data_IF_885943498237
#
_entry.id   IF_885943498237
#
_cell.length_a   1.000
_cell.length_b   1.000
_cell.length_c   1.000
_cell.angle_alpha   90.00
_cell.angle_beta   90.00
_cell.angle_gamma   90.00
#
_symmetry.space_group_name_H-M   'P 1'
#
loop_
_entity.id
_entity.type
_entity.pdbx_description
1 polymer ?
#
# COMPACT_ATOMS: atom_id res chain seq x y z
N UNK A 1 -52.22 -21.08 -10.87
CA UNK A 1 -51.59 -21.50 -9.80
C UNK A 1 -50.50 -19.84 -9.94
N UNK A 2 -50.41 -19.25 -8.64
CA UNK A 2 -49.40 -18.44 -8.32
C UNK A 2 -48.23 -18.60 -8.23
N UNK A 3 -47.08 -17.45 -9.24
CA UNK A 3 -45.75 -17.87 -8.66
C UNK A 3 -45.77 -16.77 -8.65
N UNK A 4 -45.15 -16.55 -7.10
CA UNK A 4 -45.05 -15.74 -5.81
C UNK A 4 -43.79 -14.86 -6.19
N UNK A 5 -43.71 -13.68 -6.96
CA UNK A 5 -42.83 -12.49 -6.84
C UNK A 5 -42.00 -12.46 -5.29
N UNK A 6 -41.03 -13.16 -5.11
CA UNK A 6 -40.23 -12.73 -3.61
C UNK A 6 -39.27 -11.15 -4.11
N UNK A 7 -40.49 -10.27 -3.71
CA UNK A 7 -39.85 -9.02 -2.97
C UNK A 7 -38.84 -9.58 -2.30
N UNK A 8 -37.69 -9.00 -2.84
CA UNK A 8 -36.70 -8.89 -1.37
C UNK A 8 -36.42 -7.42 -1.36
N UNK A 9 -36.80 -7.32 -0.03
CA UNK A 9 -36.54 -6.46 0.74
C UNK A 9 -34.75 -5.55 0.85
N UNK A 10 -34.23 -4.44 0.60
CA UNK A 10 -33.32 -3.65 0.50
C UNK A 10 -31.88 -3.84 0.16
N UNK A 11 -31.44 -3.63 -1.22
CA UNK A 11 -30.70 -3.40 -1.94
C UNK A 11 -29.42 -3.46 -0.96
N UNK A 12 -28.63 -5.14 -0.76
CA UNK A 12 -27.71 -5.19 -0.31
C UNK A 12 -26.46 -4.38 -0.97
N UNK A 13 -26.01 -3.17 -1.02
CA UNK A 13 -24.89 -2.58 -1.29
C UNK A 13 -23.56 -4.04 -1.62
N UNK A 14 -23.67 -4.28 -3.19
CA UNK A 14 -22.44 -5.23 -3.00
C UNK A 14 -20.69 -4.68 -3.20
N UNK A 15 -19.98 -5.17 -2.65
CA UNK A 15 -18.72 -5.02 -2.86
C UNK A 15 -18.05 -4.89 -4.32
N UNK A 16 -17.01 -4.02 -4.61
CA UNK A 16 -16.21 -3.92 -5.62
C UNK A 16 -14.81 -3.94 -5.38
N UNK A 17 -14.07 -5.26 -5.61
CA UNK A 17 -12.77 -4.70 -5.17
C UNK A 17 -12.11 -4.20 -6.37
N UNK A 18 -11.19 -3.85 -6.10
CA UNK A 18 -10.28 -2.88 -7.42
C UNK A 18 -9.00 -3.13 -7.04
N UNK A 19 -7.65 -3.66 -7.81
CA UNK A 19 -6.54 -3.88 -7.82
C UNK A 19 -5.50 -2.89 -8.44
N UNK A 20 -5.18 -2.53 -7.99
CA UNK A 20 -4.28 -1.56 -8.92
C UNK A 20 -2.60 -1.80 -9.08
N UNK A 21 -2.06 -1.57 -10.10
CA UNK A 21 -0.71 -1.88 -9.96
C UNK A 21 -0.32 -0.76 -10.16
N UNK A 22 1.73 -0.73 -9.61
CA UNK A 22 2.28 0.05 -9.03
C UNK A 22 2.30 1.40 -10.29
N UNK A 23 2.43 1.14 -11.53
CA UNK A 23 2.51 1.87 -12.70
C UNK A 23 1.09 2.73 -12.20
N UNK A 24 -0.23 2.07 -12.39
CA UNK A 24 -1.35 2.80 -12.16
C UNK A 24 -1.86 3.60 -11.41
N UNK A 25 -0.70 3.45 -9.95
CA UNK A 25 -0.98 4.44 -8.55
C UNK A 25 0.23 5.69 -8.74
N UNK A 26 0.83 5.72 -10.10
CA UNK A 26 2.51 6.37 -10.00
C UNK A 26 2.14 8.08 -10.49
N UNK A 27 1.24 8.67 -10.32
CA UNK A 27 1.24 10.05 -10.95
C UNK A 27 -0.26 10.06 -10.66
N UNK A 28 -0.18 11.57 -10.64
CA UNK A 28 -1.74 12.05 -9.95
C UNK A 28 -2.64 12.14 -11.49
N UNK A 29 -2.31 11.54 -12.91
CA UNK A 29 -3.29 11.44 -14.13
C UNK A 29 -3.87 10.35 -13.55
N UNK A 30 -3.21 9.46 -13.37
CA UNK A 30 -3.80 7.58 -13.13
C UNK A 30 -4.81 7.80 -11.82
N UNK A 31 -4.38 8.83 -10.75
CA UNK A 31 -5.31 9.05 -9.51
C UNK A 31 -6.62 9.71 -9.91
N UNK A 32 -6.30 10.46 -11.08
CA UNK A 32 -7.74 10.70 -11.54
C UNK A 32 -8.52 10.01 -12.25
N UNK A 33 -7.72 9.33 -12.89
CA UNK A 33 -8.61 7.65 -13.12
C UNK A 33 -9.17 6.87 -12.44
N UNK A 34 -8.78 6.89 -11.22
CA UNK A 34 -8.69 5.88 -10.27
C UNK A 34 -10.09 6.34 -9.31
N UNK A 35 -10.21 7.62 -9.62
CA UNK A 35 -11.28 9.06 -8.35
C UNK A 35 -12.20 8.41 -9.49
N UNK A 36 -12.57 8.36 -10.90
CA UNK A 36 -14.03 8.93 -11.46
C UNK A 36 -14.28 6.99 -11.38
N UNK A 37 -13.53 6.50 -11.56
CA UNK A 37 -13.73 5.06 -11.72
C UNK A 37 -14.65 4.63 -10.33
N UNK A 38 -13.86 5.43 -9.39
CA UNK A 38 -14.11 5.14 -8.14
C UNK A 38 -15.91 5.59 -7.72
N UNK A 39 -15.95 7.01 -8.58
CA UNK A 39 -17.54 7.71 -8.28
C UNK A 39 -18.73 6.84 -8.98
N UNK A 40 -17.75 5.92 -10.47
CA UNK A 40 -19.00 5.05 -11.45
C UNK A 40 -19.36 4.03 -10.05
N UNK A 41 -18.50 3.32 -9.49
CA UNK A 41 -18.99 2.43 -8.50
C UNK A 41 -20.03 2.63 -7.49
N UNK A 42 -19.67 3.78 -6.62
CA UNK A 42 -20.32 4.54 -5.62
C UNK A 42 -21.88 4.80 -6.42
N UNK A 43 -21.81 5.27 -7.97
CA UNK A 43 -22.88 5.53 -8.35
C UNK A 43 -23.89 4.58 -8.39
N UNK A 44 -23.18 3.48 -8.82
CA UNK A 44 -23.64 2.24 -9.16
C UNK A 44 -24.16 1.73 -7.74
N UNK A 45 -24.21 2.20 -6.57
CA UNK A 45 -24.92 1.58 -5.10
C UNK A 45 -23.51 0.58 -4.80
N UNK A 46 -22.70 0.36 -5.57
CA UNK A 46 -21.41 -0.42 -4.64
C UNK A 46 -20.34 -0.09 -3.64
N UNK A 47 -19.89 -0.54 -2.86
CA UNK A 47 -18.98 -0.23 -1.84
C UNK A 47 -17.46 -1.03 -2.46
N UNK A 48 -17.09 0.41 -3.06
CA UNK A 48 -15.35 0.16 -3.60
C UNK A 48 -14.24 -0.13 -2.30
N UNK A 49 -14.04 -1.23 -2.83
CA UNK A 49 -12.57 -1.89 -1.91
C UNK A 49 -11.21 -1.33 -2.48
N UNK A 50 -10.50 -0.31 -2.60
CA UNK A 50 -9.03 -0.20 -3.09
C UNK A 50 -8.10 -1.11 -2.42
N UNK A 51 -7.32 -1.85 -3.67
CA UNK A 51 -6.15 -2.58 -2.94
C UNK A 51 -5.15 -2.11 -3.95
N UNK A 52 -3.69 -1.45 -3.67
CA UNK A 52 -2.76 -1.20 -5.21
C UNK A 52 -1.55 -1.68 -4.08
N UNK A 53 -0.26 -2.07 -5.23
CA UNK A 53 1.01 -2.16 -5.08
C UNK A 53 1.45 -0.75 -4.71
N UNK A 54 2.84 -0.65 -4.24
CA UNK A 54 4.10 0.17 -4.43
C UNK A 54 3.99 1.29 -5.66
N UNK A 55 4.52 2.27 -5.73
CA UNK A 55 4.95 2.92 -6.75
C UNK A 55 5.69 2.53 -7.91
N UNK A 56 5.24 2.14 -9.12
CA UNK A 56 6.13 1.09 -9.97
C UNK A 56 7.78 1.57 -9.58
N UNK A 57 8.54 -0.07 -9.55
CA UNK A 57 9.99 0.24 -9.31
C UNK A 57 10.35 0.28 -7.57
N UNK A 58 9.59 1.08 -6.80
CA UNK A 58 9.96 1.38 -5.74
C UNK A 58 10.20 -0.08 -4.54
N UNK A 59 9.46 -1.42 -4.87
CA UNK A 59 9.82 -2.46 -4.27
C UNK A 59 11.36 -2.90 -4.55
N UNK A 60 11.58 -2.77 -5.96
CA UNK A 60 13.26 -2.62 -6.34
C UNK A 60 14.21 -1.97 -5.62
N UNK A 61 13.73 -1.05 -5.64
CA UNK A 61 14.78 0.34 -4.80
C UNK A 61 14.50 -0.29 -3.58
N UNK A 62 13.71 -0.65 -2.76
CA UNK A 62 13.44 -1.17 -0.98
C UNK A 62 14.45 -2.36 -1.25
N UNK A 63 14.36 -3.55 -1.69
CA UNK A 63 15.59 -4.26 -1.87
C UNK A 63 17.05 -4.01 -1.66
N UNK A 64 17.15 -3.19 -3.07
CA UNK A 64 18.25 -2.45 -3.25
C UNK A 64 18.87 -1.58 -2.08
N UNK A 65 17.94 -1.04 -1.68
CA UNK A 65 18.19 -0.05 0.07
C UNK A 65 18.42 -0.73 1.05
N UNK A 66 18.12 -2.21 1.37
CA UNK A 66 17.99 -3.14 2.14
C UNK A 66 19.73 -3.79 1.85
N UNK A 67 20.09 -4.16 0.71
CA UNK A 67 22.23 -4.57 0.42
C UNK A 67 22.51 -2.67 0.81
N UNK A 68 22.15 -1.89 0.26
CA UNK A 68 23.06 -0.36 0.70
C UNK A 68 23.38 -0.50 2.32
N UNK A 69 22.14 -0.77 3.13
CA UNK A 69 22.01 -0.70 4.43
C UNK A 69 22.73 -1.31 4.88
N UNK A 70 22.84 -2.59 4.27
CA UNK A 70 23.92 -3.47 5.03
C UNK A 70 25.46 -2.69 5.19
N UNK A 71 25.80 -2.31 4.74
CA UNK A 71 27.14 -1.46 4.45
C UNK A 71 27.46 -0.09 4.57
N UNK A 72 26.21 0.76 4.75
CA UNK A 72 26.38 1.88 5.03
C UNK A 72 26.21 2.48 4.41
N UNK A 73 25.90 2.24 2.82
CA UNK A 73 25.46 3.65 1.54
C UNK A 73 24.16 3.80 1.10
N UNK A 74 23.49 3.93 2.11
CA UNK A 74 21.86 3.52 2.09
C UNK A 74 21.26 5.20 1.62
N UNK A 75 21.83 6.13 2.10
CA UNK A 75 20.82 7.50 2.99
C UNK A 75 21.00 8.40 1.48
N UNK A 76 21.47 8.38 0.05
CA UNK A 76 21.08 8.63 -1.06
C UNK A 76 20.07 7.94 -1.84
N UNK A 77 19.88 6.18 -1.77
CA UNK A 77 18.76 5.56 -2.17
C UNK A 77 17.27 6.45 -1.03
N UNK A 78 17.56 5.98 0.01
CA UNK A 78 16.67 6.31 0.77
C UNK A 78 16.03 7.88 0.83
N UNK A 79 17.19 9.30 0.42
CA UNK A 79 16.28 10.37 0.20
C UNK A 79 15.63 10.34 -1.66
N UNK A 80 16.26 9.28 -2.52
CA UNK A 80 15.59 9.00 -3.45
C UNK A 80 13.60 8.55 -3.48
N UNK A 81 13.63 6.99 -2.71
CA UNK A 81 12.72 6.77 -2.54
C UNK A 81 11.37 7.64 -1.90
N UNK A 82 12.21 8.31 -0.48
CA UNK A 82 11.07 8.99 0.12
C UNK A 82 10.68 10.42 -1.30
N UNK A 83 11.66 10.97 -1.93
CA UNK A 83 11.39 11.92 -2.77
C UNK A 83 10.72 11.49 -3.58
N UNK A 84 10.60 10.37 -4.33
CA UNK A 84 9.27 9.52 -5.22
C UNK A 84 7.44 9.83 -4.36
N UNK A 85 8.27 9.67 -3.38
CA UNK A 85 6.36 9.62 -2.32
C UNK A 85 5.89 11.11 -2.20
N UNK A 86 7.14 12.36 -1.65
CA UNK A 86 6.69 13.55 -1.59
C UNK A 86 6.70 14.06 -2.96
N UNK A 87 7.07 14.01 -4.13
CA UNK A 87 6.88 14.24 -5.56
C UNK A 87 5.56 14.22 -5.88
N UNK A 88 4.89 12.53 -5.86
CA UNK A 88 3.67 11.62 -5.95
C UNK A 88 2.62 13.03 -4.94
N UNK A 89 2.85 13.63 -3.72
CA UNK A 89 2.02 13.75 -2.60
C UNK A 89 1.69 15.33 -3.32
N UNK A 90 2.74 16.35 -3.73
CA UNK A 90 2.59 17.54 -4.30
C UNK A 90 1.84 17.22 -5.72
N UNK A 91 2.40 16.29 -6.62
CA UNK A 91 1.11 16.52 -7.45
C UNK A 91 -0.15 15.91 -7.69
N UNK A 92 -0.24 15.26 -6.26
CA UNK A 92 -1.95 15.15 -5.99
C UNK A 92 -2.38 16.62 -4.88
N UNK A 93 -1.57 17.45 -5.03
CA UNK A 93 -1.86 18.62 -4.16
C UNK A 93 -2.30 18.57 -2.56
N UNK A 94 -1.68 17.04 -2.01
CA UNK A 94 -1.76 16.66 -0.29
C UNK A 94 -0.44 17.28 0.06
N UNK A 95 -0.43 17.22 1.63
CA UNK A 95 0.74 17.09 2.17
C UNK A 95 1.25 16.18 2.79
N UNK A 96 2.31 15.65 2.01
CA UNK A 96 2.92 14.58 2.18
C UNK A 96 3.76 14.65 3.32
N UNK A 97 4.31 15.37 3.53
CA UNK A 97 5.86 15.74 4.69
C UNK A 97 5.04 15.33 6.18
N UNK A 98 3.18 15.44 6.41
CA UNK A 98 2.99 15.31 7.55
C UNK A 98 2.44 13.80 7.37
N UNK A 99 1.82 13.12 5.89
CA UNK A 99 1.39 12.13 6.40
C UNK A 99 2.68 11.13 5.65
N UNK A 100 3.91 11.16 5.38
CA UNK A 100 4.80 10.37 5.00
C UNK A 100 5.75 10.38 6.60
N UNK A 101 5.87 11.66 7.17
CA UNK A 101 7.18 11.31 8.53
C UNK A 101 7.23 10.31 9.48
N UNK A 102 6.08 9.76 9.78
CA UNK A 102 6.12 8.57 11.10
C UNK A 102 6.95 7.42 10.00
N UNK A 103 5.85 7.30 8.61
CA UNK A 103 7.20 6.29 7.58
C UNK A 103 8.46 6.04 7.78
N UNK A 104 9.13 7.24 7.02
CA UNK A 104 10.52 7.85 6.86
C UNK A 104 11.06 7.67 7.54
N UNK A 105 10.37 8.29 9.85
CA UNK A 105 11.11 7.99 10.61
C UNK A 105 11.57 6.19 10.92
N UNK A 106 10.58 5.88 10.61
CA UNK A 106 10.38 3.84 10.98
C UNK A 106 11.02 3.03 9.91
N UNK A 107 11.55 3.65 8.60
CA UNK A 107 12.16 2.99 7.78
C UNK A 107 13.33 3.53 7.75
N UNK A 108 13.93 4.82 8.06
CA UNK A 108 15.43 4.94 8.66
C UNK A 108 16.04 4.75 9.69
N UNK A 109 15.26 4.08 10.77
CA UNK A 109 15.89 3.40 11.74
C UNK A 109 15.62 2.23 11.64
N UNK A 110 14.60 1.46 10.81
CA UNK A 110 15.04 0.06 10.31
C UNK A 110 16.17 -0.40 9.07
N UNK A 111 16.63 0.77 8.18
CA UNK A 111 17.97 0.46 8.00
C UNK A 111 19.17 1.05 8.79
N UNK A 112 19.21 1.30 9.83
CA UNK A 112 20.03 2.05 10.59
C UNK A 112 20.51 0.46 11.31
N UNK A 113 19.26 -0.27 11.58
CA UNK A 113 19.34 -1.50 12.81
C UNK A 113 19.71 -2.53 11.60
N UNK A 114 19.93 -2.20 10.34
CA UNK A 114 19.99 -3.72 9.57
C UNK A 114 21.58 -3.34 9.32
N UNK A 115 22.09 -1.98 9.53
CA UNK A 115 23.62 -1.57 9.39
C UNK A 115 23.95 -1.57 10.52
N UNK A 116 23.56 -1.45 11.58
CA UNK A 116 24.52 -1.74 13.12
C UNK A 116 24.45 -4.01 13.48
N UNK A 117 23.62 -4.52 12.06
CA UNK A 117 23.32 -5.88 12.48
C UNK A 117 24.50 -6.19 11.78
N UNK A 118 24.91 -5.66 10.22
CA UNK A 118 25.56 -6.29 9.47
C UNK A 118 25.28 -7.09 8.60
N UNK A 119 23.28 -7.86 8.61
CA UNK A 119 23.00 -8.76 7.75
C UNK A 119 21.13 -8.34 7.57
N UNK A 120 20.42 -8.87 6.73
CA UNK A 120 19.08 -8.70 6.98
C UNK A 120 18.48 -9.97 7.26
N UNK A 121 17.44 -9.89 8.27
CA UNK A 121 16.68 -11.21 8.28
C UNK A 121 15.20 -10.98 7.55
N UNK A 122 14.67 -12.36 7.46
CA UNK A 122 13.16 -12.26 6.52
C UNK A 122 12.13 -11.10 6.98
N UNK A 123 12.25 -10.87 8.27
CA UNK A 123 11.20 -10.66 8.78
C UNK A 123 11.59 -8.45 8.83
N UNK A 124 13.22 -8.28 8.58
CA UNK A 124 13.37 -6.83 8.39
C UNK A 124 13.16 -6.81 6.90
N UNK A 125 13.40 -7.93 6.22
CA UNK A 125 13.04 -7.78 4.71
C UNK A 125 11.46 -7.45 4.38
N UNK A 126 10.64 -8.44 5.10
CA UNK A 126 9.51 -8.07 4.67
C UNK A 126 8.72 -6.76 5.38
N UNK A 127 9.18 -6.43 5.94
CA UNK A 127 9.34 -4.94 7.06
C UNK A 127 9.34 -3.92 5.78
N UNK A 128 10.47 -3.83 5.76
CA UNK A 128 10.65 -2.40 4.78
C UNK A 128 10.28 -2.55 3.00
N UNK A 129 9.66 -4.18 2.59
CA UNK A 129 9.11 -3.61 1.26
C UNK A 129 7.56 -3.19 1.93
N UNK A 130 6.98 -3.49 2.72
CA UNK A 130 5.64 -3.15 2.80
C UNK A 130 5.73 -1.59 3.06
N UNK A 131 6.86 -0.74 3.68
CA UNK A 131 6.70 0.62 3.43
C UNK A 131 6.34 1.20 2.31
N UNK A 132 6.71 0.67 1.02
CA UNK A 132 6.41 0.87 -0.44
C UNK A 132 4.51 0.80 -0.74
N UNK A 133 3.93 0.20 -0.26
CA UNK A 133 2.73 0.10 0.04
C UNK A 133 1.58 1.16 1.02
N UNK A 134 2.50 1.35 2.44
CA UNK A 134 2.35 1.63 3.49
C UNK A 134 1.80 3.30 2.99
N UNK A 135 3.21 3.64 2.61
CA UNK A 135 3.16 4.95 2.37
C UNK A 135 2.47 5.85 0.64
N UNK A 136 2.01 4.72 0.02
CA UNK A 136 1.41 4.81 -1.22
C UNK A 136 0.01 4.71 -0.96
N UNK A 137 -0.48 3.68 -0.38
CA UNK A 137 -2.01 3.94 0.60
C UNK A 137 -2.44 4.57 1.00
N UNK A 138 -1.43 5.43 1.93
CA UNK A 138 -1.69 6.68 2.83
C UNK A 138 -1.46 7.90 1.93
N UNK A 139 -0.83 7.99 0.61
CA UNK A 139 -1.38 9.05 -0.08
C UNK A 139 -2.42 9.39 -0.92
N UNK A 140 -3.05 8.06 -1.55
CA UNK A 140 -4.18 7.40 -2.28
C UNK A 140 -5.18 7.61 -1.41
N UNK A 141 -5.15 7.56 -0.22
CA UNK A 141 -6.39 7.44 0.69
C UNK A 141 -6.63 9.46 1.21
N UNK A 142 -5.62 9.91 0.94
CA UNK A 142 -5.47 11.21 1.83
C UNK A 142 -5.68 12.06 0.67
N UNK A 143 -5.37 12.00 -0.89
CA UNK A 143 -5.80 12.40 -2.06
C UNK A 143 -7.41 12.00 -2.23
N UNK A 144 -7.56 10.73 -2.25
CA UNK A 144 -9.49 10.90 -2.48
C UNK A 144 -10.54 11.69 -1.49
N UNK A 145 -9.64 11.56 -0.10
CA UNK A 145 -10.95 12.20 1.03
C UNK A 145 -10.48 13.93 0.26
N UNK A 146 -9.28 14.28 -0.12
CA UNK A 146 -9.36 15.85 -0.49
C UNK A 146 -10.17 15.83 -1.50
N UNK A 147 -10.68 14.99 -2.63
CA UNK A 147 -11.45 15.08 -3.91
C UNK A 147 -12.92 14.70 -3.38
N UNK A 148 -13.44 14.94 -2.16
CA UNK A 148 -14.72 14.38 -1.90
C UNK A 148 -14.99 13.52 -1.29
N UNK A 149 -14.27 12.05 -1.56
CA UNK A 149 -14.67 10.88 -1.06
C UNK A 149 -14.67 10.50 0.22
N UNK A 150 -16.07 9.75 0.87
CA UNK A 150 -15.77 9.12 2.07
C UNK A 150 -14.76 8.20 2.29
N UNK A 151 -13.50 8.04 2.38
CA UNK A 151 -12.32 7.04 2.38
C UNK A 151 -12.00 6.55 3.88
N UNK A 152 -11.94 5.82 4.23
CA UNK A 152 -11.13 4.94 5.39
C UNK A 152 -9.98 4.17 4.71
N UNK A 153 -8.70 4.32 5.39
CA UNK A 153 -7.62 3.75 4.91
C UNK A 153 -7.44 3.04 6.39
N UNK A 154 -7.22 1.34 5.79
CA UNK A 154 -6.82 0.61 6.41
C UNK A 154 -5.48 -0.37 5.85
N UNK A 155 -4.68 -0.23 7.46
CA UNK A 155 -3.74 -0.96 7.32
C UNK A 155 -3.85 -3.32 6.98
N UNK A 156 -3.71 -3.64 5.78
CA UNK A 156 -3.63 -4.82 5.61
C UNK A 156 -3.06 -5.73 6.87
N UNK A 157 -2.21 -5.18 7.50
CA UNK A 157 -1.44 -5.94 8.46
C UNK A 157 -2.17 -6.16 9.87
N UNK A 158 -3.51 -5.56 9.92
CA UNK A 158 -4.01 -5.23 10.83
C UNK A 158 -5.86 -6.41 10.87
N UNK A 159 -5.91 -6.66 9.23
CA UNK A 159 -6.69 -8.03 8.69
C UNK A 159 -6.65 -9.05 8.67
N UNK A 160 -5.62 -8.95 8.29
CA UNK A 160 -4.93 -9.97 7.70
C UNK A 160 -3.96 -11.06 8.84
N UNK A 161 -4.27 -12.36 8.85
CA UNK A 161 -3.41 -12.93 9.77
C UNK A 161 -2.45 -14.00 8.73
N UNK A 162 -1.43 -13.95 8.33
CA UNK A 162 -0.32 -15.13 7.90
C UNK A 162 -0.70 -16.30 8.95
N UNK A 163 -0.79 -17.54 8.12
CA UNK A 163 -0.16 -18.75 8.65
C UNK A 163 0.52 -19.16 8.27
N UNK A 164 1.57 -19.58 9.30
CA UNK A 164 2.47 -20.89 9.24
C UNK A 164 2.01 -22.08 8.25
N UNK A 165 2.68 -22.07 7.17
CA UNK A 165 2.40 -23.66 6.61
C UNK A 165 3.42 -24.91 7.20
N UNK A 166 3.25 -25.72 7.41
CA UNK A 166 4.08 -27.48 7.18
C UNK A 166 5.03 -27.31 5.87
N UNK A 167 6.62 -27.38 6.67
CA UNK A 167 7.51 -27.52 5.64
C UNK A 167 7.97 -25.99 4.86
N UNK A 168 7.23 -24.86 5.11
CA UNK A 168 7.81 -23.86 4.57
C UNK A 168 8.94 -23.19 5.19
N UNK A 169 10.05 -22.81 4.20
CA UNK A 169 11.41 -22.03 4.35
C UNK A 169 10.87 -21.11 5.59
N UNK A 170 11.89 -20.60 6.56
CA UNK A 170 11.67 -19.15 7.33
C UNK A 170 11.22 -18.08 6.15
N UNK A 171 12.10 -17.92 4.86
CA UNK A 171 12.18 -16.93 4.12
C UNK A 171 10.70 -16.93 3.15
N UNK A 172 10.06 -17.87 3.28
CA UNK A 172 8.54 -18.10 2.40
C UNK A 172 7.54 -17.90 3.62
N UNK A 173 7.75 -17.97 4.87
CA UNK A 173 7.01 -17.25 5.58
C UNK A 173 7.22 -16.29 5.98
N UNK A 174 7.82 -15.26 5.62
CA UNK A 174 7.85 -14.24 5.59
C UNK A 174 7.48 -13.04 4.27
N UNK A 175 8.47 -13.86 3.31
CA UNK A 175 8.17 -13.41 1.88
C UNK A 175 7.08 -13.90 0.52
N UNK A 176 6.62 -14.85 1.42
CA UNK A 176 5.48 -15.61 0.57
C UNK A 176 4.23 -16.40 1.10
N UNK A 177 4.11 -15.51 2.52
CA UNK A 177 2.62 -15.72 3.30
C UNK A 177 1.87 -16.11 2.86
N UNK A 178 1.02 -16.73 3.32
CA UNK A 178 -0.65 -17.07 3.17
C UNK A 178 -0.91 -16.55 4.30
N UNK A 179 -2.43 -16.33 3.93
CA UNK A 179 -3.07 -15.78 4.90
C UNK A 179 -4.59 -16.78 5.50
N UNK A 180 -5.19 -16.52 6.11
CA UNK A 180 -6.35 -17.31 6.56
C UNK A 180 -7.37 -17.10 5.92
#
# INVERSE_FOLDING_TARGET
MNAVKRKGDGGESSWAVLKFGGTSVASATNWVTIRNLLRERLDAGMRPLVVHSAIAGTSDQLEELLRQGVVGAHEALLAEIVGRYTALAAELGIDGETLLQLYVSELTELIEGVRRVGSVSHRAHAQVLAFGELMGTTLGAAYLKNEGLKVHWIDARELLCSIDQPNSSERASYLSARCD
#
